data_IF_222313163931
#
_entry.id   IF_222313163931
#
_cell.length_a   1.000
_cell.length_b   1.000
_cell.length_c   1.000
_cell.angle_alpha   90.00
_cell.angle_beta   90.00
_cell.angle_gamma   90.00
#
_symmetry.space_group_name_H-M   'P 1'
#
loop_
_entity.id
_entity.type
_entity.pdbx_description
1 polymer ?
#
# COMPACT_ATOMS: atom_id res chain seq x y z
N UNK A 1 -4.73 -18.60 19.18
CA UNK A 1 -4.72 -17.36 18.26
C UNK A 1 -3.08 -18.14 17.68
N UNK A 2 -3.08 -17.07 17.39
CA UNK A 2 -1.43 -17.60 15.99
C UNK A 2 -1.75 -16.04 14.74
N UNK A 3 -0.49 -15.41 15.11
CA UNK A 3 0.34 -14.28 14.70
C UNK A 3 1.57 -14.53 13.73
N UNK A 4 1.71 -13.85 12.74
CA UNK A 4 2.82 -14.38 11.41
C UNK A 4 2.96 -12.83 11.11
N UNK A 5 3.93 -12.62 11.62
CA UNK A 5 4.76 -11.26 10.94
C UNK A 5 5.89 -11.99 9.83
N UNK A 6 6.32 -10.77 8.91
CA UNK A 6 6.97 -10.58 7.95
C UNK A 6 7.44 -9.14 7.54
N UNK A 7 8.53 -8.71 7.03
CA UNK A 7 9.64 -7.92 6.96
C UNK A 7 10.80 -7.60 6.51
N UNK A 8 11.70 -6.83 5.98
CA UNK A 8 12.72 -7.00 5.27
C UNK A 8 13.08 -5.14 5.92
N UNK A 9 14.72 -4.87 5.44
CA UNK A 9 14.90 -3.81 5.80
C UNK A 9 16.14 -3.68 5.14
N UNK A 10 16.88 -2.10 5.58
CA UNK A 10 18.03 -1.76 4.75
C UNK A 10 17.84 -2.45 3.49
N UNK A 11 16.79 -1.95 1.91
CA UNK A 11 16.72 -2.03 1.26
C UNK A 11 16.21 -0.71 0.98
N UNK A 12 16.60 -0.14 -0.67
CA UNK A 12 15.86 1.09 -1.28
C UNK A 12 15.44 0.99 -2.53
N UNK A 13 15.12 1.62 -3.18
CA UNK A 13 14.45 1.77 -4.79
C UNK A 13 14.40 3.13 -4.81
N UNK A 14 14.40 3.15 -6.61
CA UNK A 14 13.86 4.96 -7.01
C UNK A 14 12.63 4.16 -8.01
N UNK A 15 11.56 5.12 -7.70
CA UNK A 15 10.10 5.16 -8.55
C UNK A 15 10.84 5.45 -10.34
N UNK A 16 9.94 4.10 -11.00
CA UNK A 16 10.13 5.03 -12.64
C UNK A 16 9.28 6.14 -12.65
N UNK A 17 9.82 6.55 -13.57
CA UNK A 17 9.14 7.78 -14.25
C UNK A 17 7.48 7.80 -14.21
N UNK A 18 6.86 6.63 -14.49
CA UNK A 18 4.89 6.97 -14.29
C UNK A 18 4.99 7.47 -12.56
N UNK A 19 6.17 7.34 -11.68
CA UNK A 19 5.51 6.91 -9.78
C UNK A 19 6.05 8.24 -9.59
N UNK A 20 6.80 9.25 -10.50
CA UNK A 20 7.15 10.46 -10.02
C UNK A 20 6.82 11.91 -10.97
N UNK A 21 6.76 11.35 -12.62
CA UNK A 21 6.63 12.57 -13.17
C UNK A 21 5.06 12.74 -13.25
N UNK A 22 4.13 13.63 -13.43
CA UNK A 22 3.38 14.15 -13.38
C UNK A 22 2.45 14.17 -14.62
N UNK A 23 3.46 14.13 -15.20
CA UNK A 23 2.80 13.84 -17.07
C UNK A 23 3.48 13.08 -17.86
N UNK A 24 3.74 11.51 -17.72
CA UNK A 24 4.19 10.44 -18.64
C UNK A 24 4.51 11.11 -19.90
N UNK A 25 5.55 9.99 -20.53
CA UNK A 25 5.98 10.37 -21.79
C UNK A 25 4.79 10.44 -22.77
N UNK A 26 4.09 9.17 -22.47
CA UNK A 26 2.73 9.25 -23.43
C UNK A 26 1.58 10.09 -22.92
N UNK A 27 1.49 10.91 -22.49
CA UNK A 27 -0.03 11.47 -21.39
C UNK A 27 -1.13 10.82 -20.58
N UNK A 28 0.32 10.09 -19.95
CA UNK A 28 -0.73 9.21 -18.92
C UNK A 28 -1.46 9.83 -18.11
N UNK A 29 -2.31 9.75 -17.03
CA UNK A 29 -2.94 10.67 -16.14
C UNK A 29 -2.43 11.07 -14.89
N UNK A 30 -2.34 12.05 -14.71
CA UNK A 30 -1.47 12.55 -13.12
C UNK A 30 -2.67 11.85 -11.77
N UNK A 31 -1.28 11.26 -11.14
CA UNK A 31 -1.63 10.35 -10.22
C UNK A 31 -2.09 11.90 -8.98
N UNK A 32 -2.96 11.25 -8.03
CA UNK A 32 -3.66 12.34 -6.81
C UNK A 32 -2.67 13.25 -6.13
N UNK A 33 -1.73 12.24 -5.91
CA UNK A 33 -0.23 12.48 -5.05
C UNK A 33 0.29 13.98 -5.44
N UNK A 34 0.28 14.09 -6.79
CA UNK A 34 0.53 15.42 -7.28
C UNK A 34 -0.21 16.71 -7.35
N UNK A 35 -1.30 16.44 -6.58
CA UNK A 35 -2.20 17.88 -6.43
C UNK A 35 -1.29 18.37 -5.38
N UNK A 36 -0.34 17.99 -4.38
CA UNK A 36 0.73 18.68 -4.17
C UNK A 36 1.87 18.73 -4.47
N UNK A 37 1.96 19.61 -5.67
CA UNK A 37 2.34 20.51 -6.04
C UNK A 37 2.38 22.18 -6.02
N UNK A 38 3.86 22.76 -6.59
CA UNK A 38 4.00 24.01 -6.85
C UNK A 38 2.80 24.83 -7.81
N UNK A 39 2.16 25.13 -7.59
CA UNK A 39 1.00 26.20 -8.67
C UNK A 39 0.80 27.60 -8.28
N UNK A 40 0.02 28.22 -8.94
CA UNK A 40 0.03 29.66 -8.64
C UNK A 40 -1.46 29.29 -8.17
N UNK A 41 -1.61 30.65 -7.65
CA UNK A 41 -2.92 30.69 -6.93
C UNK A 41 -4.42 31.17 -8.31
N UNK A 42 -5.39 30.51 -8.71
CA UNK A 42 -6.50 30.97 -9.92
C UNK A 42 -6.04 30.53 -10.42
N UNK A 43 -6.49 31.24 -12.02
CA UNK A 43 -6.46 30.92 -13.18
C UNK A 43 -5.43 31.59 -13.83
N UNK A 44 -4.25 31.12 -14.31
CA UNK A 44 -3.28 31.62 -15.16
C UNK A 44 -2.44 31.17 -15.99
N UNK A 45 -2.75 32.05 -17.20
CA UNK A 45 -1.87 31.19 -18.47
C UNK A 45 -0.32 31.67 -18.59
N UNK A 46 0.43 32.14 -18.06
CA UNK A 46 1.67 32.44 -18.26
C UNK A 46 2.81 32.14 -16.83
N UNK A 47 3.13 31.00 -17.01
CA UNK A 47 3.56 30.54 -15.34
C UNK A 47 5.13 31.22 -15.01
N UNK A 48 5.23 32.34 -16.22
CA UNK A 48 6.73 33.23 -15.42
C UNK A 48 6.14 34.25 -15.22
N UNK A 49 5.13 35.46 -15.07
CA UNK A 49 4.48 36.01 -14.58
C UNK A 49 5.05 36.43 -13.31
N UNK A 50 5.66 37.09 -12.95
CA UNK A 50 5.67 37.67 -11.77
C UNK A 50 4.83 38.12 -10.29
N UNK A 51 3.94 38.62 -11.18
CA UNK A 51 2.59 38.62 -10.45
C UNK A 51 2.17 38.11 -9.01
N UNK A 52 2.21 36.65 -9.85
CA UNK A 52 1.61 35.16 -9.49
C UNK A 52 1.81 35.01 -8.31
N UNK A 53 1.00 34.91 -7.49
CA UNK A 53 1.38 34.16 -5.74
C UNK A 53 1.58 32.49 -6.33
N UNK A 54 1.98 32.16 -5.68
CA UNK A 54 2.48 30.76 -5.72
C UNK A 54 2.24 30.03 -4.39
N UNK A 55 1.48 28.91 -4.18
CA UNK A 55 1.34 28.03 -3.40
C UNK A 55 2.37 26.97 -3.82
N UNK A 56 3.38 26.60 -2.55
CA UNK A 56 4.47 25.62 -1.78
C UNK A 56 3.83 24.32 -2.26
N UNK A 57 4.68 23.12 -2.93
CA UNK A 57 4.26 21.78 -3.23
C UNK A 57 5.53 20.89 -2.99
N UNK A 58 5.15 19.91 -2.78
CA UNK A 58 6.26 18.67 -2.61
C UNK A 58 6.67 18.51 -4.34
N UNK A 59 5.93 18.47 -5.46
CA UNK A 59 6.56 18.52 -6.57
C UNK A 59 6.25 19.75 -7.45
N UNK A 60 7.26 19.81 -8.37
CA UNK A 60 7.46 21.26 -9.32
C UNK A 60 6.26 20.82 -10.00
N UNK A 61 5.96 22.11 -10.99
CA UNK A 61 4.68 22.79 -11.74
C UNK A 61 4.72 21.44 -12.59
N UNK A 62 5.40 21.36 -13.44
CA UNK A 62 5.61 20.53 -14.85
C UNK A 62 5.60 19.60 -14.71
N UNK A 63 6.09 19.06 -13.64
CA UNK A 63 6.50 17.41 -13.53
C UNK A 63 7.42 16.87 -14.53
N UNK A 64 8.22 17.32 -15.24
CA UNK A 64 9.32 16.39 -16.20
C UNK A 64 10.68 16.67 -15.67
N UNK A 65 10.65 15.42 -14.64
CA UNK A 65 12.13 15.38 -13.95
C UNK A 65 13.08 14.30 -14.60
N UNK A 66 14.64 15.14 -14.86
CA UNK A 66 15.54 14.30 -15.52
C UNK A 66 16.00 13.56 -14.11
N UNK A 67 15.78 13.57 -13.11
CA UNK A 67 15.94 13.24 -12.12
C UNK A 67 16.08 11.65 -11.82
N UNK A 68 15.48 10.68 -12.73
CA UNK A 68 15.69 9.34 -12.34
C UNK A 68 16.83 8.64 -11.19
N UNK A 69 17.63 9.57 -11.11
CA UNK A 69 18.58 8.65 -10.07
C UNK A 69 18.95 9.78 -8.82
N UNK A 70 18.09 10.63 -8.83
CA UNK A 70 18.24 11.52 -7.38
C UNK A 70 17.55 10.76 -6.25
N UNK A 71 18.12 11.47 -4.82
CA UNK A 71 17.64 11.43 -3.38
C UNK A 71 15.60 11.54 -3.65
N UNK A 72 15.26 12.01 -4.52
CA UNK A 72 14.01 13.08 -4.55
C UNK A 72 12.97 11.56 -5.01
N UNK A 73 13.14 10.59 -5.58
CA UNK A 73 12.65 9.48 -6.39
C UNK A 73 13.27 8.33 -5.69
N UNK A 74 13.89 8.19 -4.43
CA UNK A 74 14.95 6.93 -3.80
C UNK A 74 13.97 6.88 -2.57
N UNK A 75 13.61 6.12 -2.30
CA UNK A 75 12.46 5.46 -0.97
C UNK A 75 12.61 4.10 -0.27
N UNK A 76 13.11 3.71 0.60
CA UNK A 76 13.82 2.96 1.55
C UNK A 76 12.55 1.71 1.42
N UNK A 77 12.76 0.67 0.73
CA UNK A 77 11.64 -0.65 0.98
C UNK A 77 11.93 -1.11 2.04
N UNK A 78 11.99 -0.82 3.14
CA UNK A 78 12.31 -1.58 4.48
C UNK A 78 10.23 -1.66 4.92
N UNK A 79 9.86 -2.26 5.46
CA UNK A 79 8.19 -2.80 5.96
C UNK A 79 8.22 -3.81 6.52
N UNK A 80 7.24 -3.91 7.53
CA UNK A 80 6.70 -4.93 8.41
C UNK A 80 5.17 -5.47 8.02
N UNK A 81 5.44 -6.27 7.98
CA UNK A 81 4.12 -7.01 7.28
C UNK A 81 3.16 -7.80 8.39
N UNK A 82 2.14 -7.54 8.76
CA UNK A 82 1.20 -8.68 9.35
C UNK A 82 0.66 -9.53 8.50
N UNK A 83 1.04 -10.97 8.34
CA UNK A 83 0.76 -11.61 7.04
C UNK A 83 -0.28 -12.27 7.21
N UNK A 84 -0.58 -12.63 8.75
CA UNK A 84 -1.51 -13.50 9.21
C UNK A 84 -1.91 -13.10 10.72
N UNK A 85 -3.12 -13.13 10.88
CA UNK A 85 -3.65 -13.03 12.43
C UNK A 85 -5.02 -14.33 12.45
N UNK A 86 -4.89 -15.45 13.30
CA UNK A 86 -6.37 -16.16 13.38
C UNK A 86 -6.26 -15.99 14.56
N UNK A 87 -7.73 -15.77 15.38
CA UNK A 87 -7.93 -16.14 16.51
C UNK A 87 -9.56 -17.18 15.99
N UNK A 88 -9.31 -18.00 17.22
CA UNK A 88 -10.41 -19.38 16.93
C UNK A 88 -10.60 -19.38 18.24
N UNK A 89 -11.77 -20.03 18.38
CA UNK A 89 -12.80 -20.58 20.19
C UNK A 89 -13.05 -22.05 19.87
N UNK A 90 -12.75 -23.11 20.50
CA UNK A 90 -13.66 -24.18 20.30
C UNK A 90 -14.34 -24.44 21.72
N UNK A 91 -15.44 -24.70 21.75
CA UNK A 91 -16.44 -24.87 22.83
C UNK A 91 -16.21 -25.91 23.67
N UNK A 92 -16.27 -25.84 24.69
CA UNK A 92 -16.08 -27.23 25.05
C UNK A 92 -17.08 -28.00 24.67
N UNK A 93 -17.22 -29.21 24.73
CA UNK A 93 -17.77 -30.72 24.44
C UNK A 93 -19.44 -30.47 25.14
N UNK A 94 -20.55 -30.62 24.38
CA UNK A 94 -21.59 -30.48 24.67
C UNK A 94 -22.15 -32.19 24.62
N UNK A 95 -22.63 -32.79 25.91
CA UNK A 95 -23.16 -33.62 26.21
C UNK A 95 -24.30 -33.94 25.68
N UNK A 96 -24.35 -34.12 24.74
CA UNK A 96 -25.72 -35.06 24.10
C UNK A 96 -26.08 -36.02 24.38
N UNK A 97 -27.13 -37.03 24.78
CA UNK A 97 -27.33 -38.37 24.65
C UNK A 97 -27.48 -38.75 23.39
N UNK A 98 -27.34 -37.87 21.83
CA UNK A 98 -27.66 -38.88 20.65
C UNK A 98 -26.28 -38.16 19.92
N UNK A 99 -25.62 -37.19 20.39
CA UNK A 99 -24.57 -36.92 19.85
C UNK A 99 -23.01 -36.83 20.76
N UNK A 100 -22.22 -38.34 20.50
CA UNK A 100 -21.25 -38.34 21.61
C UNK A 100 -19.88 -37.52 20.55
N UNK A 101 -19.09 -36.76 21.76
CA UNK A 101 -17.82 -35.77 20.86
C UNK A 101 -18.18 -34.85 19.82
N UNK A 102 -19.47 -34.30 19.70
CA UNK A 102 -19.90 -33.01 19.06
C UNK A 102 -18.55 -31.70 19.75
N UNK A 103 -18.14 -31.64 18.52
CA UNK A 103 -17.11 -30.44 18.88
C UNK A 103 -17.75 -28.95 17.55
N UNK A 104 -17.90 -27.69 18.40
CA UNK A 104 -17.60 -26.71 17.44
C UNK A 104 -16.46 -25.61 17.59
N UNK A 105 -15.86 -25.15 16.49
CA UNK A 105 -14.94 -24.37 16.34
C UNK A 105 -14.76 -23.15 15.80
N UNK A 106 -15.16 -22.38 16.24
CA UNK A 106 -15.60 -21.04 15.32
C UNK A 106 -14.19 -20.01 15.13
N UNK A 107 -13.65 -19.60 14.30
CA UNK A 107 -12.78 -18.93 14.04
C UNK A 107 -12.48 -17.57 12.99
N UNK A 108 -11.71 -16.60 13.47
CA UNK A 108 -11.86 -15.98 12.26
C UNK A 108 -10.16 -15.65 11.96
N UNK A 109 -10.23 -15.47 10.36
CA UNK A 109 -8.69 -14.98 10.20
C UNK A 109 -8.51 -13.71 9.41
N UNK A 110 -7.45 -13.55 9.76
CA UNK A 110 -7.08 -12.33 8.31
C UNK A 110 -5.76 -12.53 7.98
N UNK A 111 -5.80 -12.12 6.13
CA UNK A 111 -4.46 -12.12 6.04
C UNK A 111 -4.34 -10.40 5.03
N UNK A 112 -2.59 -10.66 5.59
CA UNK A 112 -2.39 -9.11 4.91
C UNK A 112 -3.25 -7.57 5.64
N UNK A 113 -3.73 -7.84 7.18
CA UNK A 113 -4.56 -6.67 7.41
C UNK A 113 -3.73 -5.37 7.53
N UNK A 114 -2.58 -5.67 7.99
CA UNK A 114 -1.64 -4.29 7.82
C UNK A 114 -0.03 -4.45 7.53
N UNK A 115 0.24 -3.29 6.78
CA UNK A 115 1.57 -3.45 6.82
C UNK A 115 2.13 -2.14 6.62
N UNK A 116 3.18 -1.71 7.19
CA UNK A 116 3.70 -0.81 7.63
C UNK A 116 5.68 -0.41 6.99
N UNK A 117 5.11 0.69 5.75
CA UNK A 117 6.21 0.99 5.21
C UNK A 117 6.39 2.24 4.94
N UNK A 118 7.28 3.10 4.22
CA UNK A 118 7.98 4.42 3.39
C UNK A 118 7.75 4.07 2.22
N UNK A 119 7.74 3.21 1.29
CA UNK A 119 6.53 2.96 0.13
C UNK A 119 5.35 3.15 -0.56
N UNK A 120 5.40 3.80 -1.17
CA UNK A 120 4.20 4.70 -1.89
C UNK A 120 3.38 3.72 -3.19
N UNK A 121 2.37 3.48 -3.59
CA UNK A 121 2.22 3.41 -4.83
C UNK A 121 2.39 2.06 -4.84
N UNK A 122 3.13 0.76 -4.95
CA UNK A 122 3.54 -0.43 -4.77
C UNK A 122 3.90 -1.10 -3.86
N UNK A 123 3.60 -1.91 -3.83
CA UNK A 123 4.08 -2.81 -2.86
C UNK A 123 5.60 -3.25 -2.65
N UNK A 124 5.88 -3.30 -1.33
CA UNK A 124 7.59 -3.38 -0.78
C UNK A 124 7.76 -4.74 -1.29
N UNK A 125 6.71 -5.39 -1.06
CA UNK A 125 7.78 -7.12 -1.29
C UNK A 125 7.74 -6.93 -2.84
N UNK A 126 7.45 -5.77 -3.47
CA UNK A 126 8.02 -5.95 -5.31
C UNK A 126 8.32 -4.78 -5.67
N UNK A 127 9.60 -4.54 -5.02
CA UNK A 127 10.07 -3.36 -5.08
C UNK A 127 10.40 -3.40 -6.98
N UNK A 128 10.85 -3.74 -7.15
CA UNK A 128 11.54 -3.84 -8.81
C UNK A 128 9.90 -3.83 -10.07
N UNK A 129 8.95 -4.07 -8.92
CA UNK A 129 7.86 -3.48 -10.08
C UNK A 129 7.83 -2.48 -11.01
N UNK A 130 8.37 -2.52 -12.06
CA UNK A 130 8.59 -1.25 -12.99
C UNK A 130 7.50 -0.19 -13.50
N UNK A 131 6.47 -0.19 -12.79
CA UNK A 131 5.23 0.54 -13.58
C UNK A 131 4.21 0.77 -12.49
N UNK A 132 4.12 -0.20 -11.57
CA UNK A 132 3.34 -0.16 -10.27
C UNK A 132 1.80 -1.32 -11.35
N UNK A 133 2.50 -1.91 -12.19
CA UNK A 133 1.43 -3.08 -12.67
C UNK A 133 1.02 -4.30 -12.09
N UNK A 134 2.19 -4.33 -11.32
CA UNK A 134 1.91 -5.91 -10.45
C UNK A 134 0.46 -5.24 -9.13
N UNK A 135 -0.42 -6.38 -9.36
CA UNK A 135 -1.78 -6.54 -8.87
C UNK A 135 -1.26 -6.21 -6.93
N UNK A 136 -1.74 -5.46 -6.24
CA UNK A 136 -1.08 -5.53 -5.00
C UNK A 136 -1.63 -6.47 -3.97
N UNK A 137 -1.09 -6.82 -2.91
CA UNK A 137 -1.69 -7.87 -2.31
C UNK A 137 -2.79 -7.72 -1.55
N UNK A 138 -3.88 -8.55 -1.65
CA UNK A 138 -4.81 -8.74 -1.02
C UNK A 138 -5.03 -8.60 0.67
N UNK A 139 -5.89 -7.91 1.19
CA UNK A 139 -6.37 -7.78 2.59
C UNK A 139 -7.51 -8.61 2.61
N UNK A 140 -7.43 -9.72 3.27
CA UNK A 140 -8.63 -10.79 3.02
C UNK A 140 -8.84 -10.99 4.14
N UNK A 141 -9.96 -11.45 4.76
CA UNK A 141 -10.59 -11.79 5.78
C UNK A 141 -12.14 -12.64 5.63
N UNK A 142 -11.64 -13.91 6.91
CA UNK A 142 -12.76 -15.23 7.01
C UNK A 142 -12.85 -15.45 8.02
N UNK A 143 -14.27 -15.64 8.46
CA UNK A 143 -14.86 -16.22 9.08
C UNK A 143 -15.23 -17.42 8.95
N UNK A 144 -15.07 -18.62 9.86
CA UNK A 144 -15.54 -20.32 9.59
C UNK A 144 -15.74 -20.47 10.97
N UNK A 145 -16.73 -22.20 10.80
CA UNK A 145 -16.97 -22.70 11.34
C UNK A 145 -16.39 -24.26 11.23
N UNK A 146 -15.81 -24.85 12.16
CA UNK A 146 -15.30 -26.08 12.33
C UNK A 146 -16.40 -26.86 13.08
N UNK A 147 -17.56 -27.73 12.25
CA UNK A 147 -18.06 -28.95 13.08
C UNK A 147 -17.12 -30.65 13.24
N UNK A 148 -17.24 -31.21 14.15
CA UNK A 148 -16.84 -32.51 14.42
C UNK A 148 -17.58 -33.22 14.93
N UNK A 149 -18.33 -34.47 14.91
CA UNK A 149 -18.69 -35.24 15.08
C UNK A 149 -18.49 -36.84 15.01
#
# INVERSE_FOLDING_TARGET
FSLLFQGSAMGSMSYQEPLYSIWGQNGGGALEQYLDRWHPVGEWTDPYDQSLEWVSGYYGLTGHYPYANSSFNRVSTAFLRLKQIEIGYTLPKFKSPTMKDFRLRIYANAYNPLTITKVKFVDPEHPDDELGRLYPLNKTFTLGLNLSF
#
